data_IF_831428269227
#
_entry.id   IF_831428269227
#
_cell.length_a   1.000
_cell.length_b   1.000
_cell.length_c   1.000
_cell.angle_alpha   90.00
_cell.angle_beta   90.00
_cell.angle_gamma   90.00
#
_symmetry.space_group_name_H-M   'P 1'
#
loop_
_entity.id
_entity.type
_entity.pdbx_description
1 polymer ?
#
# COMPACT_ATOMS: atom_id res chain seq x y z
N UNK A 1 42.23 -1.78 28.24
CA UNK A 1 41.26 -2.70 28.34
C UNK A 1 40.11 -1.98 28.57
N UNK A 2 39.71 -1.62 27.20
CA UNK A 2 38.48 -1.36 26.69
C UNK A 2 37.56 -2.39 26.38
N UNK A 3 36.64 -2.61 27.73
CA UNK A 3 35.51 -3.62 27.21
C UNK A 3 34.43 -2.59 26.42
N UNK A 4 33.71 -3.58 25.20
CA UNK A 4 33.21 -2.99 24.05
C UNK A 4 32.18 -3.40 24.42
N UNK A 5 30.73 -2.99 24.98
CA UNK A 5 29.97 -2.97 25.02
C UNK A 5 29.22 -3.64 24.05
N UNK A 6 29.23 -4.82 23.25
CA UNK A 6 28.13 -5.40 22.59
C UNK A 6 27.03 -5.62 23.32
N UNK A 7 25.83 -4.76 23.02
CA UNK A 7 24.56 -4.31 23.49
C UNK A 7 24.05 -5.29 22.26
N UNK A 8 24.30 -7.00 22.05
CA UNK A 8 23.08 -7.54 22.03
C UNK A 8 21.86 -7.01 22.15
N UNK A 9 20.93 -5.93 21.52
CA UNK A 9 19.40 -6.19 21.40
C UNK A 9 18.79 -7.35 21.31
N UNK A 10 18.48 -7.78 22.45
CA UNK A 10 17.25 -9.20 22.11
C UNK A 10 15.79 -8.63 21.25
N UNK A 11 16.07 -9.03 20.15
CA UNK A 11 15.21 -9.39 18.99
C UNK A 11 13.30 -8.77 19.95
N UNK A 12 13.60 -7.50 20.34
CA UNK A 12 11.64 -6.83 20.91
C UNK A 12 11.15 -7.48 19.85
N UNK A 13 9.84 -8.79 20.31
CA UNK A 13 8.98 -9.35 19.38
C UNK A 13 7.78 -8.06 20.02
N UNK A 14 7.88 -6.88 19.13
CA UNK A 14 6.78 -6.04 19.22
C UNK A 14 5.23 -6.80 19.03
N UNK A 15 4.05 -6.60 19.69
CA UNK A 15 2.77 -7.15 19.56
C UNK A 15 3.15 -7.25 17.45
N UNK A 16 2.57 -8.05 16.91
CA UNK A 16 2.98 -8.25 15.63
C UNK A 16 1.65 -7.18 14.85
N UNK A 17 2.36 -5.90 14.51
CA UNK A 17 1.44 -4.88 13.74
C UNK A 17 0.37 -6.03 12.83
N UNK A 18 -0.92 -5.52 12.76
CA UNK A 18 -1.62 -5.87 12.06
C UNK A 18 -1.28 -5.84 10.31
N UNK A 19 -0.64 -4.48 10.31
CA UNK A 19 -0.58 -4.11 8.73
C UNK A 19 0.99 -4.84 8.28
N UNK A 20 1.11 -5.81 8.59
CA UNK A 20 2.51 -6.56 8.07
C UNK A 20 2.33 -6.34 6.84
N UNK A 21 3.18 -6.85 5.89
CA UNK A 21 3.19 -6.38 4.59
C UNK A 21 2.63 -8.08 4.14
N UNK A 22 1.61 -8.26 3.33
CA UNK A 22 1.29 -9.45 2.75
C UNK A 22 1.84 -9.93 1.43
N UNK A 23 2.62 -8.86 1.14
CA UNK A 23 3.06 -8.86 -0.71
C UNK A 23 4.17 -7.33 -0.62
N UNK A 24 5.13 -7.70 -0.87
CA UNK A 24 5.89 -6.47 -1.91
C UNK A 24 6.19 -6.71 -3.10
N UNK A 25 5.91 -5.76 -4.22
CA UNK A 25 5.90 -5.42 -5.47
C UNK A 25 6.58 -4.81 -5.94
N UNK A 26 7.87 -4.84 -6.80
CA UNK A 26 8.76 -3.76 -7.12
C UNK A 26 8.23 -3.72 -8.47
N UNK A 27 8.25 -2.33 -9.11
CA UNK A 27 7.72 -2.19 -10.63
C UNK A 27 8.66 -1.50 -11.13
N UNK A 28 9.39 -2.12 -12.33
CA UNK A 28 10.10 -1.43 -13.36
C UNK A 28 11.38 -1.77 -12.47
N UNK A 29 12.81 -1.33 -13.97
CA UNK A 29 13.57 -2.09 -13.82
C UNK A 29 14.63 -1.03 -13.08
N UNK A 30 14.38 0.21 -13.22
CA UNK A 30 15.20 1.07 -11.80
C UNK A 30 14.81 1.02 -10.77
N UNK A 31 13.55 0.41 -10.25
CA UNK A 31 13.27 0.18 -8.79
C UNK A 31 14.06 -0.81 -8.46
N UNK A 32 14.81 -1.92 -9.67
CA UNK A 32 15.28 -2.85 -8.35
C UNK A 32 16.56 -3.12 -8.87
N UNK A 33 17.27 -2.85 -9.88
CA UNK A 33 18.63 -2.75 -10.55
C UNK A 33 19.35 -1.52 -10.01
N UNK A 34 20.84 -1.67 -9.87
CA UNK A 34 22.10 -0.94 -10.22
C UNK A 34 22.80 -1.42 -11.33
N UNK A 35 22.67 -0.46 -12.58
CA UNK A 35 22.76 -1.24 -13.92
C UNK A 35 22.05 -2.51 -14.10
N UNK A 36 23.19 -3.77 -13.80
CA UNK A 36 22.92 -4.70 -13.62
C UNK A 36 22.99 -5.88 -13.19
N UNK A 37 23.31 -5.39 -11.83
CA UNK A 37 23.17 -6.20 -10.30
C UNK A 37 21.69 -5.45 -9.64
N UNK A 38 21.45 -6.36 -8.56
CA UNK A 38 20.03 -6.07 -7.70
C UNK A 38 20.75 -5.10 -6.72
N UNK A 39 19.97 -4.09 -6.67
CA UNK A 39 20.32 -2.86 -5.93
C UNK A 39 20.41 -3.48 -4.02
N UNK A 40 21.57 -3.22 -3.67
CA UNK A 40 21.69 -3.93 -2.10
C UNK A 40 20.94 -3.79 -1.39
N UNK A 41 19.89 -3.15 -0.97
CA UNK A 41 19.17 -2.51 -0.05
C UNK A 41 17.69 -3.36 -0.79
N UNK A 42 17.32 -3.64 -2.37
CA UNK A 42 16.54 -4.29 -2.39
C UNK A 42 16.96 -5.90 -1.93
N UNK A 43 18.14 -5.86 -2.30
CA UNK A 43 18.58 -7.30 -1.82
C UNK A 43 18.22 -7.55 -0.68
N UNK A 44 18.28 -7.01 0.25
CA UNK A 44 18.33 -6.72 1.82
C UNK A 44 16.89 -6.86 1.86
N UNK A 45 16.05 -6.28 1.36
CA UNK A 45 14.85 -6.11 2.17
C UNK A 45 13.77 -6.89 1.53
N UNK A 46 14.10 -7.74 0.36
CA UNK A 46 13.80 -9.13 0.02
C UNK A 46 13.77 -9.78 0.91
N UNK A 47 15.72 -10.20 1.31
CA UNK A 47 15.63 -11.09 2.44
C UNK A 47 15.03 -11.14 3.66
N UNK A 48 15.00 -9.77 4.37
CA UNK A 48 14.04 -9.80 5.29
C UNK A 48 12.35 -10.10 5.07
N UNK A 49 11.56 -9.82 4.18
CA UNK A 49 10.83 -10.56 4.11
C UNK A 49 10.23 -11.75 3.77
N UNK A 50 11.30 -11.99 3.17
CA UNK A 50 11.59 -13.82 3.06
C UNK A 50 11.32 -14.37 4.29
N UNK A 51 12.65 -13.74 5.18
CA UNK A 51 12.93 -14.38 6.48
C UNK A 51 11.26 -14.38 7.21
N UNK A 52 10.68 -13.21 7.02
CA UNK A 52 9.38 -13.12 7.64
C UNK A 52 8.07 -13.65 6.69
N UNK A 53 8.26 -14.45 6.11
CA UNK A 53 7.70 -15.36 5.17
C UNK A 53 6.45 -14.55 4.19
N UNK A 54 7.18 -13.24 3.76
CA UNK A 54 6.18 -12.65 2.94
C UNK A 54 7.18 -12.25 1.53
N UNK A 55 6.38 -13.18 0.52
CA UNK A 55 6.83 -12.71 -1.11
C UNK A 55 7.23 -11.25 -0.79
N UNK A 56 8.10 -11.46 -2.28
CA UNK A 56 8.53 -10.03 -2.98
C UNK A 56 8.75 -10.90 -4.07
N UNK A 57 7.83 -9.58 -5.40
CA UNK A 57 8.02 -10.03 -6.80
C UNK A 57 7.95 -8.58 -7.56
N UNK A 58 9.08 -9.11 -8.33
CA UNK A 58 9.26 -7.82 -10.17
C UNK A 58 7.80 -7.73 -10.72
N UNK A 59 7.63 -7.00 -10.66
CA UNK A 59 6.86 -6.58 -12.29
C UNK A 59 7.84 -6.37 -13.44
N UNK A 60 8.23 -6.76 -14.71
CA UNK A 60 9.18 -6.78 -15.77
C UNK A 60 8.32 -6.52 -16.66
N UNK A 61 9.12 -6.28 -17.64
CA UNK A 61 8.68 -6.11 -19.56
C UNK A 61 8.64 -7.48 -19.80
N UNK A 62 10.19 -8.17 -19.64
CA UNK A 62 10.58 -9.04 -19.44
C UNK A 62 11.35 -9.93 -18.17
N UNK A 63 10.54 -11.02 -18.18
CA UNK A 63 11.19 -11.74 -17.32
C UNK A 63 12.56 -12.31 -17.18
N UNK A 64 13.31 -11.62 -15.91
CA UNK A 64 14.81 -11.72 -16.01
C UNK A 64 14.77 -11.93 -14.92
N UNK A 65 15.58 -13.14 -14.37
CA UNK A 65 15.50 -13.83 -13.10
C UNK A 65 16.99 -12.82 -11.92
N UNK A 66 16.36 -12.05 -11.39
CA UNK A 66 17.67 -11.48 -10.89
C UNK A 66 18.01 -12.18 -9.33
N UNK A 67 18.29 -12.99 -8.62
CA UNK A 67 19.17 -13.13 -7.81
C UNK A 67 18.82 -12.98 -6.80
N UNK A 68 17.82 -13.89 -6.32
CA UNK A 68 16.80 -13.87 -5.05
C UNK A 68 15.20 -13.39 -5.49
N UNK A 69 15.12 -13.08 -6.30
CA UNK A 69 14.13 -11.25 -6.42
C UNK A 69 13.37 -12.36 -8.06
N UNK A 70 12.10 -12.70 -7.32
CA UNK A 70 11.21 -13.83 -8.66
C UNK A 70 10.72 -12.51 -9.37
N UNK A 71 10.70 -12.40 -10.89
CA UNK A 71 10.53 -12.11 -11.92
C UNK A 71 8.77 -12.21 -12.47
N UNK A 72 8.15 -11.75 -12.47
CA UNK A 72 6.45 -11.91 -13.17
C UNK A 72 6.50 -11.00 -14.26
N UNK A 73 6.48 -11.64 -15.26
CA UNK A 73 6.41 -10.86 -16.62
C UNK A 73 4.65 -10.77 -16.57
N UNK A 74 4.86 -9.29 -16.79
CA UNK A 74 3.70 -8.28 -17.03
C UNK A 74 2.20 -9.00 -17.42
N UNK A 75 1.16 -8.93 -16.55
CA UNK A 75 0.20 -10.23 -16.31
C UNK A 75 -0.67 -9.43 -17.09
N UNK A 76 -0.50 -8.18 -17.97
CA UNK A 76 -1.76 -7.79 -18.98
C UNK A 76 -1.26 -6.44 -19.81
N UNK A 77 -2.24 -6.62 -20.84
CA UNK A 77 -1.76 -5.67 -22.38
C UNK A 77 -1.87 -4.59 -22.09
N UNK A 78 -2.43 -3.59 -20.98
CA UNK A 78 -2.42 -2.60 -20.25
C UNK A 78 -0.75 -1.74 -20.23
N UNK A 79 -0.47 -0.63 -20.79
CA UNK A 79 0.75 -0.18 -20.62
C UNK A 79 1.20 -0.14 -19.35
N UNK A 80 2.65 -0.65 -18.94
CA UNK A 80 3.20 -0.57 -17.63
C UNK A 80 3.43 1.15 -16.73
N UNK A 81 3.12 1.84 -16.06
CA UNK A 81 2.63 0.76 -14.96
C UNK A 81 1.27 0.99 -14.83
N UNK A 82 0.49 0.10 -14.53
CA UNK A 82 -1.26 0.01 -14.62
C UNK A 82 -1.66 -0.91 -13.07
N UNK A 83 -2.85 -0.12 -12.76
CA UNK A 83 -3.65 -0.53 -11.58
C UNK A 83 -3.92 -2.29 -11.63
N UNK A 84 -4.57 -2.49 -13.27
CA UNK A 84 -5.18 -3.79 -13.37
C UNK A 84 -3.64 -4.75 -12.87
N UNK A 85 -2.64 -4.43 -13.43
CA UNK A 85 -1.38 -5.07 -13.43
C UNK A 85 -1.15 -5.77 -12.18
N UNK A 86 -1.10 -4.41 -10.83
CA UNK A 86 -1.02 -4.73 -9.53
C UNK A 86 -1.88 -5.55 -9.13
N UNK A 87 -2.94 -5.60 -9.53
CA UNK A 87 -4.15 -6.72 -8.77
C UNK A 87 -3.63 -7.87 -9.39
N UNK A 88 -3.42 -8.57 -10.71
CA UNK A 88 -3.52 -9.55 -11.29
C UNK A 88 -1.77 -10.19 -10.89
N UNK A 89 -0.98 -9.86 -10.63
CA UNK A 89 0.05 -9.93 -9.71
C UNK A 89 -0.18 -10.60 -8.56
N UNK A 90 -0.61 -9.53 -7.94
CA UNK A 90 -1.38 -9.83 -5.99
C UNK A 90 -2.30 -11.37 -6.22
N UNK A 91 -2.99 -11.47 -7.16
CA UNK A 91 -4.38 -12.08 -7.62
C UNK A 91 -4.03 -13.92 -7.83
N UNK A 92 -2.70 -13.58 -8.62
CA UNK A 92 -1.51 -15.07 -8.90
C UNK A 92 -1.23 -15.32 -7.52
N UNK A 93 -1.21 -14.83 -6.18
CA UNK A 93 0.08 -15.11 -5.20
C UNK A 93 -1.22 -15.43 -4.58
N UNK A 94 -0.89 -16.86 -3.55
CA UNK A 94 -1.34 -17.58 -2.70
C UNK A 94 -0.91 -17.71 -1.68
N UNK A 95 -1.02 -17.00 -0.47
CA UNK A 95 -0.38 -16.71 0.93
C UNK A 95 -1.21 -17.63 1.81
N UNK A 96 -0.51 -17.95 2.89
CA UNK A 96 -1.05 -18.13 4.19
C UNK A 96 -1.11 -17.64 5.27
N UNK A 97 -2.00 -16.82 5.31
CA UNK A 97 -1.81 -15.12 6.17
C UNK A 97 -1.21 -15.93 7.60
N UNK A 98 -0.77 -15.19 8.18
CA UNK A 98 -0.50 -15.37 10.49
C UNK A 98 -1.75 -15.53 10.65
N UNK A 99 -2.26 -16.48 11.70
CA UNK A 99 -3.29 -16.30 12.65
C UNK A 99 -3.22 -15.23 13.62
N UNK A 100 -4.44 -14.86 13.82
CA UNK A 100 -4.11 -13.58 14.50
C UNK A 100 -4.20 -14.33 15.99
N UNK A 101 -2.85 -13.88 16.50
CA UNK A 101 -2.23 -14.31 18.10
C UNK A 101 -0.75 -13.75 18.17
N UNK A 102 -0.51 -13.59 19.04
CA UNK A 102 0.60 -13.49 19.82
C UNK A 102 1.12 -14.40 20.82
N UNK A 103 2.10 -14.61 21.12
CA UNK A 103 2.41 -15.57 22.36
C UNK A 103 1.97 -16.07 23.02
N UNK A 104 1.71 -17.49 23.31
CA UNK A 104 0.94 -18.19 24.52
C UNK A 104 0.19 -18.42 24.44
N UNK A 105 -0.85 -18.67 23.83
CA UNK A 105 -2.50 -19.60 23.80
C UNK A 105 -3.28 -19.10 23.31
N UNK A 106 -3.36 -17.47 23.60
CA UNK A 106 -5.10 -16.79 23.54
C UNK A 106 -5.46 -16.85 22.12
N UNK A 107 -6.66 -17.69 21.56
CA UNK A 107 -7.13 -18.14 20.60
C UNK A 107 -6.41 -18.97 19.38
N UNK A 108 -6.35 -20.47 19.97
CA UNK A 108 -6.37 -21.21 18.36
C UNK A 108 -7.36 -20.41 17.32
N UNK A 109 -7.10 -19.48 16.81
CA UNK A 109 -8.35 -18.85 15.81
C UNK A 109 -7.87 -19.88 14.75
N UNK A 110 -8.86 -20.47 14.03
CA UNK A 110 -8.37 -20.91 12.80
C UNK A 110 -7.74 -20.05 11.80
N UNK A 111 -6.71 -20.96 11.49
CA UNK A 111 -5.54 -20.54 10.32
C UNK A 111 -6.20 -19.94 9.44
N UNK A 112 -6.25 -18.96 9.15
CA UNK A 112 -6.95 -18.04 7.51
C UNK A 112 -6.55 -18.79 6.77
N UNK A 113 -7.85 -19.14 6.13
CA UNK A 113 -7.83 -19.37 4.80
C UNK A 113 -6.97 -19.20 3.66
N UNK A 114 -6.13 -20.17 2.74
CA UNK A 114 -5.32 -19.78 1.52
C UNK A 114 -5.86 -18.86 1.02
N UNK A 115 -5.66 -17.38 0.88
CA UNK A 115 -6.21 -16.71 0.05
C UNK A 115 -4.86 -16.02 -0.84
N UNK A 116 -5.21 -14.83 -1.99
CA UNK A 116 -4.44 -13.59 -2.26
C UNK A 116 -4.02 -12.64 -0.78
N UNK A 117 -2.86 -11.95 -1.29
CA UNK A 117 -2.67 -10.96 -0.71
C UNK A 117 -3.85 -9.96 -0.15
N UNK A 118 -3.77 -9.37 0.73
CA UNK A 118 -4.94 -8.18 0.91
C UNK A 118 -3.97 -7.33 0.36
N UNK A 119 -4.91 -6.41 -0.93
CA UNK A 119 -4.28 -4.71 -1.40
C UNK A 119 -3.92 -3.78 -0.61
N UNK A 120 -4.50 -3.80 0.33
CA UNK A 120 -3.91 -2.58 1.52
C UNK A 120 -3.25 -2.98 2.76
N UNK A 121 -2.58 -4.53 2.55
CA UNK A 121 -1.47 -4.86 2.80
C UNK A 121 -0.36 -5.21 2.15
N UNK A 122 -0.42 -4.94 0.84
CA UNK A 122 0.68 -4.94 -0.27
C UNK A 122 1.56 -3.56 -0.41
N UNK A 123 3.02 -3.50 -0.68
CA UNK A 123 3.68 -2.50 -0.79
C UNK A 123 3.88 -2.61 -1.98
N UNK A 124 3.87 -1.48 -2.71
CA UNK A 124 4.98 -1.00 -4.09
C UNK A 124 5.61 -0.28 -3.99
N UNK A 125 7.20 -0.47 -4.19
CA UNK A 125 7.77 0.61 -4.68
C UNK A 125 7.73 0.39 -6.27
N UNK A 126 8.19 2.11 -6.57
CA UNK A 126 8.65 2.24 -7.91
C UNK A 126 9.12 3.53 -7.84
N UNK A 127 10.28 3.76 -9.33
CA UNK A 127 10.95 4.74 -9.33
C UNK A 127 10.08 5.65 -10.38
N UNK A 128 8.78 5.78 -10.45
CA UNK A 128 8.39 6.32 -11.14
C UNK A 128 7.01 7.15 -10.75
N UNK A 129 6.29 8.24 -11.15
CA UNK A 129 5.30 8.99 -10.58
C UNK A 129 3.88 7.89 -11.01
N UNK A 130 3.73 7.26 -11.97
CA UNK A 130 2.82 7.05 -12.58
C UNK A 130 2.71 5.04 -11.90
N UNK A 131 3.54 4.77 -11.37
CA UNK A 131 3.67 3.60 -11.16
C UNK A 131 3.18 4.11 -9.36
N UNK A 132 3.35 4.40 -8.53
CA UNK A 132 2.93 5.06 -7.46
C UNK A 132 1.38 5.28 -7.60
N UNK A 133 1.17 6.25 -8.77
CA UNK A 133 -0.21 6.41 -8.72
C UNK A 133 -0.83 5.29 -9.25
N UNK A 134 -0.61 3.95 -9.87
CA UNK A 134 -1.35 2.91 -10.07
C UNK A 134 -1.64 2.05 -8.77
N UNK A 135 -0.27 1.77 -8.14
CA UNK A 135 -0.49 1.89 -6.80
C UNK A 135 -1.56 2.07 -5.89
N UNK A 136 -1.51 3.34 -5.65
CA UNK A 136 -2.99 3.80 -4.75
C UNK A 136 -4.10 3.64 -5.51
N UNK A 137 -4.22 3.63 -6.71
CA UNK A 137 -5.39 3.56 -7.27
C UNK A 137 -6.19 2.03 -6.97
N UNK A 138 -4.65 0.76 -6.89
CA UNK A 138 -4.92 -0.24 -7.11
C UNK A 138 -5.31 -0.60 -5.30
N UNK A 139 -5.46 0.40 -4.22
CA UNK A 139 -5.17 0.32 -3.03
C UNK A 139 -4.32 -0.45 -2.15
N UNK A 140 -3.06 -0.39 -2.99
CA UNK A 140 -2.28 -0.91 -2.61
C UNK A 140 -0.94 0.55 -2.02
N UNK A 141 -0.34 0.29 -1.24
CA UNK A 141 0.92 1.57 -0.31
C UNK A 141 2.15 1.32 -1.04
N UNK A 142 2.04 3.39 -1.71
CA UNK A 142 3.58 3.25 -2.97
C UNK A 142 4.47 3.89 -1.85
N UNK A 143 5.56 3.27 -1.97
CA UNK A 143 6.41 3.71 -2.13
C UNK A 143 7.79 4.46 -3.02
N UNK A 144 7.69 5.60 -3.35
CA UNK A 144 8.68 6.30 -4.52
C UNK A 144 9.96 5.95 -4.33
N UNK A 145 10.69 5.74 -4.89
CA UNK A 145 11.96 5.73 -4.88
C UNK A 145 13.28 6.70 -5.94
N UNK A 146 13.48 7.38 -5.70
CA UNK A 146 13.98 8.72 -6.07
C UNK A 146 13.79 9.62 -6.18
N UNK A 147 13.06 10.88 -6.49
CA UNK A 147 12.85 12.18 -6.54
C UNK A 147 11.68 12.13 -6.64
N UNK A 148 10.33 13.36 -6.52
CA UNK A 148 9.22 14.04 -7.32
C UNK A 148 8.33 13.11 -6.81
N UNK A 149 8.00 12.16 -5.87
CA UNK A 149 7.07 11.51 -5.54
C UNK A 149 5.97 11.55 -4.36
N UNK A 150 6.37 12.77 -3.69
CA UNK A 150 5.93 13.23 -2.37
C UNK A 150 4.60 13.69 -2.82
N UNK A 151 3.30 14.06 -3.63
CA UNK A 151 2.64 13.96 -3.87
C UNK A 151 1.52 12.59 -3.75
N UNK A 152 2.12 11.66 -4.31
CA UNK A 152 1.69 10.14 -5.06
C UNK A 152 1.62 9.04 -4.52
N UNK A 153 3.22 8.86 -3.32
CA UNK A 153 3.81 7.79 -2.77
C UNK A 153 3.12 8.13 -1.01
N UNK A 154 2.90 6.91 -0.28
CA UNK A 154 2.88 7.17 1.44
C UNK A 154 4.24 7.58 1.81
N UNK A 155 5.42 7.19 1.06
CA UNK A 155 6.70 7.25 1.63
C UNK A 155 7.70 7.45 0.67
N UNK A 156 8.91 8.13 0.03
CA UNK A 156 9.61 8.05 -0.61
C UNK A 156 11.61 8.07 0.10
N UNK A 157 12.22 7.05 -0.83
CA UNK A 157 13.39 7.32 -0.67
C UNK A 157 14.65 7.82 -1.56
N UNK A 158 15.16 8.49 -1.26
CA UNK A 158 16.46 9.17 -2.32
C UNK A 158 17.36 7.69 -3.39
N UNK A 159 17.33 6.74 -2.85
CA UNK A 159 17.84 5.69 -3.45
C UNK A 159 17.63 4.10 -2.84
N UNK A 160 17.63 3.72 -2.74
CA UNK A 160 17.32 1.91 -2.19
C UNK A 160 18.60 1.17 -2.18
N UNK A 161 20.20 2.35 -2.41
CA UNK A 161 21.31 1.44 -2.07
C UNK A 161 22.03 1.30 -1.10
N UNK A 162 21.27 1.63 0.22
CA UNK A 162 21.77 1.49 1.64
C UNK A 162 23.06 2.02 1.69
N UNK A 163 23.86 2.92 1.05
CA UNK A 163 25.34 3.76 0.98
C UNK A 163 25.11 4.87 2.15
N UNK A 164 23.98 5.59 2.10
CA UNK A 164 23.82 6.93 2.92
C UNK A 164 23.55 6.37 4.66
N UNK A 165 24.33 6.58 5.27
CA UNK A 165 24.55 5.82 6.76
C UNK A 165 23.00 6.00 7.64
N UNK A 166 21.96 6.66 7.17
CA UNK A 166 20.96 6.71 8.20
C UNK A 166 19.74 6.41 7.33
N UNK A 167 19.20 6.28 6.37
CA UNK A 167 17.83 6.05 5.59
C UNK A 167 17.76 4.93 4.86
N UNK A 168 18.63 3.63 5.17
CA UNK A 168 18.21 2.44 4.58
C UNK A 168 16.88 1.88 5.56
N UNK A 169 15.77 1.78 4.51
CA UNK A 169 14.33 0.94 4.89
C UNK A 169 14.45 -0.46 5.00
N UNK A 170 14.37 -0.91 6.48
CA UNK A 170 14.01 -1.98 6.78
C UNK A 170 12.99 -2.79 6.27
N UNK A 171 12.58 -3.91 6.19
CA UNK A 171 11.16 -4.45 6.35
C UNK A 171 9.75 -4.21 7.18
N UNK A 172 11.04 -4.13 8.70
CA UNK A 172 10.03 -4.02 9.79
C UNK A 172 9.37 -2.49 9.90
N UNK A 173 10.11 -1.47 8.97
CA UNK A 173 9.65 0.00 9.12
C UNK A 173 8.18 0.48 7.88
N UNK A 174 8.04 -1.18 6.98
CA UNK A 174 6.88 -0.64 6.91
C UNK A 174 5.62 -0.88 7.64
N UNK A 175 5.74 -1.24 8.71
CA UNK A 175 4.93 -1.73 9.26
C UNK A 175 4.35 -1.43 10.98
N UNK A 176 5.79 -0.86 10.81
CA UNK A 176 6.17 -0.20 12.77
C UNK A 176 5.52 1.08 12.90
N UNK A 177 4.62 1.46 13.81
CA UNK A 177 3.76 2.58 14.28
C UNK A 177 5.36 3.78 14.64
N UNK A 178 5.40 5.00 13.89
CA UNK A 178 6.38 5.63 14.07
C UNK A 178 7.95 5.64 13.25
N UNK A 179 8.07 4.47 12.54
CA UNK A 179 8.53 4.22 11.04
C UNK A 179 8.04 5.01 10.23
N UNK A 180 8.03 4.63 9.05
CA UNK A 180 7.13 4.94 8.11
C UNK A 180 5.74 4.02 8.20
N UNK A 181 5.21 3.82 8.87
CA UNK A 181 3.84 3.25 9.09
C UNK A 181 2.95 3.77 8.22
N UNK A 182 2.44 3.39 7.04
CA UNK A 182 1.57 3.62 5.73
C UNK A 182 -0.13 2.70 6.37
N UNK A 183 -0.67 3.38 6.57
CA UNK A 183 -2.52 2.79 6.64
C UNK A 183 -2.46 2.28 5.79
N UNK A 184 -3.46 1.44 6.01
CA UNK A 184 -4.01 0.51 4.92
C UNK A 184 -4.77 1.49 3.69
N UNK A 185 -4.20 1.17 2.28
CA UNK A 185 -5.22 2.75 1.69
C UNK A 185 -6.46 1.93 1.40
N UNK A 186 -6.74 2.60 0.49
CA UNK A 186 -8.10 2.69 -0.15
C UNK A 186 -7.91 2.85 -1.64
N UNK A 187 -8.68 2.55 -2.60
CA UNK A 187 -8.58 2.45 -3.80
C UNK A 187 -8.61 4.52 -3.84
N UNK A 188 -7.88 5.19 -4.48
CA UNK A 188 -7.95 6.81 -4.68
C UNK A 188 -7.40 7.09 -6.02
N UNK A 189 -7.97 8.07 -6.24
CA UNK A 189 -7.28 8.77 -7.60
C UNK A 189 -6.08 9.97 -7.17
N UNK A 190 -5.13 10.60 -7.51
CA UNK A 190 -4.33 11.38 -7.32
C UNK A 190 -5.04 12.54 -6.44
N UNK A 191 -6.00 12.90 -7.26
CA UNK A 191 -7.10 13.96 -6.11
C UNK A 191 -7.54 13.81 -4.91
N UNK A 192 -7.19 12.37 -4.53
CA UNK A 192 -7.86 12.28 -3.08
C UNK A 192 -9.59 11.15 -3.51
N UNK A 193 -9.96 11.35 -4.49
CA UNK A 193 -11.39 10.67 -5.17
C UNK A 193 -11.33 9.61 -5.19
N UNK A 194 -11.93 8.43 -4.60
CA UNK A 194 -12.50 7.00 -4.65
C UNK A 194 -11.87 6.48 -6.29
N UNK A 195 -11.78 5.88 -6.85
CA UNK A 195 -11.35 5.11 -7.80
C UNK A 195 -11.63 3.66 -7.96
N UNK A 196 -11.82 2.75 -9.19
CA UNK A 196 -11.84 1.39 -9.21
C UNK A 196 -10.46 1.07 -9.31
N UNK A 197 -10.54 0.11 -8.54
CA UNK A 197 -8.97 -0.73 -7.94
C UNK A 197 -8.56 -1.34 -9.54
N UNK A 198 -8.68 -1.36 -10.59
CA UNK A 198 -8.51 -2.26 -11.96
C UNK A 198 -7.95 -1.16 -12.96
N UNK A 199 -8.75 -0.39 -12.86
CA UNK A 199 -8.85 0.98 -14.02
C UNK A 199 -8.04 2.33 -13.64
N UNK A 200 -8.18 2.39 -11.85
CA UNK A 200 -8.01 3.83 -11.59
C UNK A 200 -9.33 4.78 -11.86
N UNK A 201 -10.18 4.90 -12.34
CA UNK A 201 -11.08 5.42 -12.93
C UNK A 201 -12.00 5.98 -11.82
N UNK A 202 -11.61 7.34 -11.87
CA UNK A 202 -12.84 7.75 -10.93
C UNK A 202 -14.39 7.26 -10.77
N UNK A 203 -14.77 7.08 -9.45
CA UNK A 203 -15.95 6.12 -8.81
C UNK A 203 -16.78 7.24 -7.78
N UNK A 204 -17.92 7.97 -8.36
CA UNK A 204 -18.68 8.71 -7.59
C UNK A 204 -19.70 6.82 -6.77
N UNK A 205 -19.51 7.35 -5.06
CA UNK A 205 -20.74 6.94 -4.19
C UNK A 205 -21.65 7.63 -3.70
N UNK A 206 -22.40 6.75 -3.08
CA UNK A 206 -24.30 7.87 -3.05
C UNK A 206 -23.82 8.65 -1.62
N UNK A 207 -24.49 9.66 -0.79
CA UNK A 207 -24.25 9.49 0.69
C UNK A 207 -24.24 8.15 1.07
N UNK A 208 -25.17 7.00 0.58
CA UNK A 208 -25.39 5.69 1.73
C UNK A 208 -23.83 5.26 1.47
N UNK A 209 -23.01 5.47 0.40
CA UNK A 209 -21.55 4.62 0.75
C UNK A 209 -22.03 3.20 -0.20
N UNK A 210 -23.10 3.74 -1.40
CA UNK A 210 -23.13 2.70 -2.69
C UNK A 210 -22.85 2.91 -3.61
N UNK A 211 -21.53 2.16 -4.71
CA UNK A 211 -20.97 3.01 -5.91
C UNK A 211 -22.12 3.80 -6.84
N UNK A 212 -22.07 4.82 -7.46
CA UNK A 212 -22.63 5.02 -8.49
C UNK A 212 -22.14 4.33 -9.37
N UNK A 213 -23.06 3.78 -10.90
CA UNK A 213 -22.30 3.17 -11.47
C UNK A 213 -22.08 4.07 -12.63
N UNK A 214 -23.10 4.81 -12.65
CA UNK A 214 -23.60 5.86 -14.02
C UNK A 214 -23.20 7.28 -13.41
N UNK A 215 -22.28 8.10 -14.16
CA UNK A 215 -22.21 9.34 -14.03
C UNK A 215 -23.23 10.37 -14.47
N UNK A 216 -24.52 10.09 -15.42
CA UNK A 216 -25.61 10.63 -15.31
C UNK A 216 -26.48 10.41 -14.14
N UNK A 217 -26.34 9.58 -13.71
CA UNK A 217 -27.37 9.40 -12.48
C UNK A 217 -26.91 10.10 -10.89
N UNK A 218 -25.45 10.67 -11.34
CA UNK A 218 -24.62 11.81 -10.34
C UNK A 218 -25.08 13.16 -10.48
N UNK A 219 -26.10 13.97 -11.58
CA UNK A 219 -26.61 15.12 -11.81
C UNK A 219 -27.22 15.49 -10.32
N UNK A 220 -26.63 16.33 -9.67
CA UNK A 220 -26.36 16.88 -8.33
C UNK A 220 -28.01 17.31 -8.54
N UNK A 221 -28.68 17.53 -9.30
CA UNK A 221 -30.01 18.29 -9.61
C UNK A 221 -31.12 17.81 -8.97
N UNK A 222 -31.29 16.95 -8.29
CA UNK A 222 -31.76 15.93 -7.38
C UNK A 222 -32.04 16.77 -6.13
N UNK A 223 -31.07 17.19 -5.44
CA UNK A 223 -31.24 17.78 -4.24
C UNK A 223 -31.99 19.52 -4.05
N UNK A 224 -32.73 19.71 -4.34
CA UNK A 224 -33.48 20.28 -4.31
C UNK A 224 -33.70 20.62 -3.20
N UNK A 225 -33.28 21.64 -2.22
CA UNK A 225 -33.18 22.74 -0.84
C UNK A 225 -34.67 22.37 -0.99
N UNK A 226 -35.11 21.34 -0.27
CA UNK A 226 -36.31 21.95 0.80
C UNK A 226 -36.04 20.57 2.18
N UNK A 227 -35.54 21.40 3.30
CA UNK A 227 -35.58 21.29 4.68
C UNK A 227 -36.82 21.11 5.20
N UNK A 228 -37.77 20.02 5.74
CA UNK A 228 -38.36 19.50 6.01
C UNK A 228 -39.16 20.29 7.17
N UNK A 229 -40.37 21.11 7.23
CA UNK A 229 -40.98 21.39 8.36
C UNK A 229 -40.32 21.35 9.67
N UNK A 230 -40.24 20.31 10.82
CA UNK A 230 -39.16 20.11 11.07
C UNK A 230 -37.63 20.19 11.53
N UNK A 231 -36.96 20.27 9.88
CA UNK A 231 -36.05 20.99 10.31
C UNK A 231 -35.34 22.32 10.17
N UNK A 232 -36.81 22.86 9.76
CA UNK A 232 -36.93 24.71 9.03
C UNK A 232 -37.51 24.96 11.05
N UNK A 233 -38.44 24.57 12.08
CA UNK A 233 -38.45 24.17 12.81
C UNK A 233 -37.62 24.67 14.37
N UNK A 234 -36.55 23.39 14.45
CA UNK A 234 -35.62 23.51 15.01
C UNK A 234 -34.55 24.44 14.59
N UNK A 235 -34.23 25.03 13.20
CA UNK A 235 -33.41 25.90 13.01
C UNK A 235 -33.63 27.26 13.73
N UNK A 236 -35.31 27.53 13.57
CA UNK A 236 -36.38 29.00 14.43
C UNK A 236 -35.82 29.10 15.60
N UNK A 237 -35.62 27.73 16.34
CA UNK A 237 -35.63 27.80 17.92
C UNK A 237 -34.17 28.16 18.33
N UNK A 238 -32.90 28.06 17.43
CA UNK A 238 -31.64 28.29 17.21
C UNK A 238 -30.92 29.90 17.33
N UNK A 239 -32.30 30.33 17.20
CA UNK A 239 -31.97 32.35 16.07
C UNK A 239 -32.28 32.87 17.60
N UNK A 240 -31.15 33.79 17.92
CA UNK A 240 -31.45 34.59 19.24
C UNK A 240 -32.48 35.58 19.16
N UNK A 241 -33.22 36.29 19.55
CA UNK A 241 -34.74 36.96 19.57
C UNK A 241 -34.30 37.99 19.02
N UNK A 242 -34.81 38.92 17.73
CA UNK A 242 -34.68 40.27 17.93
C UNK A 242 -34.31 41.55 18.95
N UNK A 243 -33.41 42.26 18.89
CA UNK A 243 -33.73 43.93 19.21
C UNK A 243 -34.53 44.37 19.14
#
# INVERSE_FOLDING_TARGET
MLALYLLCRAPMTMLRNRDRPELLLFVGRETVLDGRDLCPGVARIVDEARGAGTPAVWLADEASPTRGLESVGWPCEDPLPCPRALQLARESMVIEPDAFGGSDGFGRGRTPAKRPPLAARCVVFSASRDGCVAARSAGMRAVGVGQGFEDVSDVFFGDLDGTDDGWACDFDDLYTPGSYWINPPVPRTVDGNHCDPYTGAGVAYSAFGDRIVDAAAASSDDIDDQLTDAERAILSDLSPPPE
#
